data_IF_510411602342
#
_entry.id   IF_510411602342
#
_cell.length_a   1.000
_cell.length_b   1.000
_cell.length_c   1.000
_cell.angle_alpha   90.00
_cell.angle_beta   90.00
_cell.angle_gamma   90.00
#
_symmetry.space_group_name_H-M   'P 1'
#
loop_
_entity.id
_entity.type
_entity.pdbx_description
1 polymer ?
#
# COMPACT_ATOMS: atom_id res chain seq x y z
N UNK A 1 -22.85 -8.41 19.85
CA UNK A 1 -22.53 -8.41 18.25
C UNK A 1 -23.93 -8.38 17.98
N UNK A 2 -24.91 -7.91 18.61
CA UNK A 2 -26.31 -8.42 17.89
C UNK A 2 -26.80 -6.91 17.59
N UNK A 3 -26.13 -5.98 17.84
CA UNK A 3 -26.69 -4.51 17.75
C UNK A 3 -26.30 -3.52 16.72
N UNK A 4 -25.34 -4.42 15.56
CA UNK A 4 -25.25 -3.18 14.49
C UNK A 4 -25.62 -3.60 13.50
N UNK A 5 -26.81 -3.78 13.44
CA UNK A 5 -27.99 -4.64 12.35
C UNK A 5 -28.46 -3.63 12.03
N UNK A 6 -29.00 -2.58 13.06
CA UNK A 6 -30.61 -1.64 12.50
C UNK A 6 -30.21 -0.33 12.05
N UNK A 7 -29.35 -0.56 11.12
CA UNK A 7 -29.24 0.69 10.38
C UNK A 7 -29.09 0.91 9.00
N UNK A 8 -29.78 0.23 8.55
CA UNK A 8 -29.71 0.28 6.80
C UNK A 8 -31.42 -0.61 6.38
N UNK A 9 -32.26 -0.38 6.19
CA UNK A 9 -33.52 -0.49 5.70
C UNK A 9 -33.28 -1.45 4.24
N UNK A 10 -33.67 -2.60 3.93
CA UNK A 10 -33.41 -3.69 2.61
C UNK A 10 -32.44 -4.43 3.14
N UNK A 11 -32.46 -5.65 2.12
CA UNK A 11 -31.75 -6.87 2.66
C UNK A 11 -30.01 -6.24 2.05
N UNK A 12 -29.39 -6.83 3.16
CA UNK A 12 -28.05 -6.28 2.72
C UNK A 12 -27.77 -7.06 1.39
N UNK A 13 -26.72 -6.41 0.35
CA UNK A 13 -26.13 -6.97 -0.81
C UNK A 13 -25.45 -8.15 -0.19
N UNK A 14 -25.10 -8.99 -1.14
CA UNK A 14 -24.29 -10.27 -0.71
C UNK A 14 -22.83 -9.55 -0.20
N UNK A 15 -22.06 -10.00 0.92
CA UNK A 15 -20.51 -9.92 1.41
C UNK A 15 -19.86 -10.80 1.29
N UNK A 16 -18.82 -11.37 0.47
CA UNK A 16 -17.83 -11.73 0.50
C UNK A 16 -16.60 -11.42 0.97
N UNK A 17 -16.10 -12.04 1.80
CA UNK A 17 -14.59 -11.89 2.50
C UNK A 17 -13.86 -12.76 2.42
N UNK A 18 -12.56 -12.19 1.01
CA UNK A 18 -11.37 -13.27 1.13
C UNK A 18 -10.56 -12.93 1.67
N UNK A 19 -9.82 -14.27 2.48
CA UNK A 19 -8.12 -13.98 2.72
C UNK A 19 -7.49 -13.99 1.80
N UNK A 20 -6.82 -13.41 0.88
CA UNK A 20 -6.05 -13.56 -0.34
C UNK A 20 -4.60 -12.33 -0.09
N UNK A 21 -3.74 -12.76 -1.01
CA UNK A 21 -2.95 -11.22 -1.22
C UNK A 21 -3.13 -11.07 -2.65
N UNK A 22 -3.14 -9.06 -2.18
CA UNK A 22 -3.74 -9.14 -3.14
C UNK A 22 -2.83 -9.03 -4.58
N UNK A 23 -1.38 -9.48 -4.98
CA UNK A 23 -0.79 -10.23 -5.45
C UNK A 23 -1.27 -11.21 -6.35
N UNK A 24 -2.17 -12.10 -5.74
CA UNK A 24 -2.71 -13.58 -5.73
C UNK A 24 -4.59 -13.37 -5.89
N UNK A 25 -5.55 -12.76 -6.36
CA UNK A 25 -6.65 -12.64 -6.47
C UNK A 25 -7.19 -13.69 -7.36
N UNK A 26 -7.61 -14.44 -6.36
CA UNK A 26 -8.81 -15.78 -7.02
C UNK A 26 -10.12 -15.54 -7.05
N UNK A 27 -10.55 -14.42 -7.77
CA UNK A 27 -11.88 -13.64 -8.83
C UNK A 27 -11.70 -13.52 -9.98
N UNK A 28 -12.81 -13.33 -11.04
CA UNK A 28 -12.91 -13.69 -12.08
C UNK A 28 -12.54 -12.25 -13.09
N UNK A 29 -11.71 -12.45 -13.98
CA UNK A 29 -11.32 -11.12 -14.54
C UNK A 29 -12.52 -10.78 -15.19
N UNK A 30 -12.15 -9.12 -15.14
CA UNK A 30 -13.06 -7.91 -15.62
C UNK A 30 -14.61 -8.22 -14.54
N UNK A 31 -14.67 -8.41 -13.70
CA UNK A 31 -15.95 -8.67 -12.73
C UNK A 31 -16.15 -7.96 -11.89
N UNK A 32 -14.88 -6.72 -11.53
CA UNK A 32 -15.22 -5.49 -10.16
C UNK A 32 -15.67 -4.29 -11.20
N UNK A 33 -16.41 -3.38 -10.99
CA UNK A 33 -17.16 -2.47 -11.22
C UNK A 33 -16.06 -0.96 -10.59
N UNK A 34 -15.80 -1.41 -9.17
CA UNK A 34 -15.08 0.04 -8.65
C UNK A 34 -13.98 -0.87 -7.50
N UNK A 35 -12.86 -0.07 -7.44
CA UNK A 35 -11.98 -0.78 -5.84
C UNK A 35 -11.40 0.50 -5.36
N UNK A 36 -11.71 0.33 -4.21
CA UNK A 36 -10.79 0.99 -3.08
C UNK A 36 -10.03 0.38 -1.98
N UNK A 37 -9.15 1.33 -1.77
CA UNK A 37 -7.96 0.46 -1.09
C UNK A 37 -6.82 1.83 -0.68
N UNK A 38 -6.31 1.39 0.94
CA UNK A 38 -5.25 2.09 1.77
C UNK A 38 -4.08 1.05 0.95
N UNK A 39 -2.98 0.71 -0.07
CA UNK A 39 -2.33 0.37 0.46
C UNK A 39 -1.35 -0.04 1.92
N UNK A 40 -0.25 -0.55 2.27
CA UNK A 40 0.49 -0.39 3.60
C UNK A 40 1.73 0.48 2.89
N UNK A 41 2.19 0.98 3.69
CA UNK A 41 3.05 2.27 3.25
C UNK A 41 4.32 1.73 3.16
N UNK A 42 4.57 0.73 2.77
CA UNK A 42 5.95 -0.17 2.44
C UNK A 42 6.92 -0.39 3.56
N UNK A 43 6.38 0.06 5.20
CA UNK A 43 7.46 0.07 5.81
C UNK A 43 7.64 -0.75 7.30
N UNK A 44 7.07 -1.73 6.95
CA UNK A 44 6.56 -3.00 8.06
C UNK A 44 8.13 -3.15 8.65
N UNK A 45 9.20 -2.61 8.49
CA UNK A 45 10.72 -2.89 9.44
C UNK A 45 10.70 -1.15 9.94
N UNK A 46 10.73 -0.54 9.65
CA UNK A 46 11.10 1.20 10.28
C UNK A 46 9.78 1.65 10.93
N UNK A 47 8.90 1.90 10.34
CA UNK A 47 8.04 2.94 11.08
C UNK A 47 6.88 2.24 11.39
N UNK A 48 5.84 1.43 11.07
CA UNK A 48 4.82 0.83 11.31
C UNK A 48 4.74 -0.77 10.78
N UNK A 49 5.27 -1.14 11.80
CA UNK A 49 5.15 -3.09 11.85
C UNK A 49 3.60 -3.13 11.77
N UNK A 50 2.99 -3.28 10.88
CA UNK A 50 1.73 -3.89 10.14
C UNK A 50 1.50 -5.55 11.10
N UNK A 51 2.52 -6.66 10.98
CA UNK A 51 2.33 -7.53 11.69
C UNK A 51 2.13 -7.48 12.99
N UNK A 52 3.35 -6.77 13.75
CA UNK A 52 3.21 -6.32 14.96
C UNK A 52 2.59 -5.84 15.84
N UNK A 53 1.91 -4.79 15.04
CA UNK A 53 0.70 -4.25 15.68
C UNK A 53 -0.66 -4.91 15.40
N UNK A 54 -0.97 -6.02 14.62
CA UNK A 54 -2.13 -6.41 14.71
C UNK A 54 -1.70 -7.63 15.74
N UNK A 55 -0.91 -8.29 15.85
CA UNK A 55 -0.62 -9.67 16.34
C UNK A 55 -1.75 -9.62 17.56
N UNK A 56 -1.46 -9.24 18.53
CA UNK A 56 -2.30 -9.36 19.75
C UNK A 56 -3.67 -9.32 19.76
N UNK A 57 -4.36 -8.29 18.73
CA UNK A 57 -5.54 -8.71 18.09
C UNK A 57 -6.18 -9.68 17.21
N UNK A 58 -4.99 -10.07 16.75
CA UNK A 58 -5.25 -11.23 15.96
C UNK A 58 -5.45 -12.90 16.39
N UNK A 59 -4.18 -12.68 17.42
CA UNK A 59 -4.50 -13.89 18.70
C UNK A 59 -5.72 -13.55 19.67
N UNK A 60 -6.26 -12.22 19.91
CA UNK A 60 -7.80 -12.50 21.05
C UNK A 60 -8.94 -12.78 19.98
N UNK A 61 -8.98 -12.39 18.31
CA UNK A 61 -10.28 -12.49 17.88
C UNK A 61 -10.42 -14.00 17.53
N UNK A 62 -9.32 -14.46 17.84
CA UNK A 62 -9.67 -16.01 17.17
C UNK A 62 -9.93 -16.13 15.46
N UNK A 63 -9.73 -15.45 14.74
CA UNK A 63 -9.93 -15.80 13.41
C UNK A 63 -9.30 -16.70 12.20
N UNK A 64 -9.24 -17.69 12.78
CA UNK A 64 -8.72 -19.08 12.59
C UNK A 64 -7.36 -18.99 11.97
N UNK A 65 -6.47 -18.28 12.09
CA UNK A 65 -4.98 -17.61 11.67
C UNK A 65 -4.55 -18.67 12.91
N UNK A 66 -3.46 -19.55 12.15
CA UNK A 66 -2.19 -20.38 12.61
C UNK A 66 -1.51 -19.26 13.71
N UNK A 67 -0.97 -19.61 14.81
CA UNK A 67 -0.10 -18.92 15.52
C UNK A 67 1.07 -18.92 14.85
N UNK A 68 1.93 -19.34 13.80
CA UNK A 68 3.23 -19.58 13.53
C UNK A 68 2.69 -18.42 11.99
N UNK A 69 1.77 -18.54 11.74
CA UNK A 69 1.22 -17.53 10.62
C UNK A 69 1.20 -16.20 11.22
N UNK A 70 0.48 -15.70 12.45
CA UNK A 70 0.41 -14.32 12.59
C UNK A 70 2.11 -13.74 12.58
N UNK A 71 2.92 -14.36 13.53
CA UNK A 71 4.23 -14.29 13.56
C UNK A 71 5.37 -13.84 12.29
N UNK A 72 4.34 -14.89 11.05
CA UNK A 72 5.13 -14.68 9.95
C UNK A 72 4.67 -13.64 8.83
N UNK A 73 3.51 -13.27 9.41
CA UNK A 73 2.72 -12.02 8.43
C UNK A 73 3.87 -11.22 7.85
N UNK A 74 4.56 -10.10 8.64
CA UNK A 74 5.35 -9.25 8.14
C UNK A 74 6.27 -9.37 6.67
N UNK A 75 6.51 -11.26 6.36
CA UNK A 75 7.33 -11.61 5.23
C UNK A 75 6.48 -11.97 4.18
N UNK A 76 5.03 -12.00 4.55
CA UNK A 76 3.98 -12.12 3.96
C UNK A 76 3.17 -10.86 3.47
N UNK A 77 3.68 -9.29 3.69
CA UNK A 77 3.00 -8.49 2.86
C UNK A 77 3.58 -7.74 2.53
N UNK A 78 3.50 -6.79 1.70
CA UNK A 78 4.53 -6.23 0.47
C UNK A 78 5.27 -5.61 1.15
N UNK A 79 6.63 -5.54 0.24
CA UNK A 79 7.94 -6.01 0.81
C UNK A 79 8.58 -6.52 1.65
N UNK A 80 7.75 -7.89 2.46
CA UNK A 80 8.11 -8.61 3.28
C UNK A 80 9.32 -9.55 3.21
N UNK A 81 9.76 -9.72 1.55
CA UNK A 81 10.67 -10.46 0.87
C UNK A 81 11.86 -9.85 0.57
N UNK A 82 12.88 -9.95 0.45
CA UNK A 82 14.00 -9.22 -0.19
C UNK A 82 15.00 -10.32 -1.10
N UNK A 83 14.71 -9.68 -2.62
CA UNK A 83 15.30 -10.39 -3.68
C UNK A 83 16.59 -9.36 -4.12
N UNK A 84 17.55 -9.75 -4.43
CA UNK A 84 18.79 -9.57 -5.29
C UNK A 84 18.72 -8.81 -6.59
N UNK A 85 17.87 -9.54 -7.26
CA UNK A 85 17.34 -8.79 -8.83
C UNK A 85 15.96 -8.69 -8.69
N UNK A 86 15.81 -7.92 -9.05
CA UNK A 86 14.34 -7.03 -9.28
C UNK A 86 14.27 -6.24 -10.98
N UNK A 87 13.05 -7.00 -11.95
CA UNK A 87 13.63 -5.86 -13.06
C UNK A 87 13.55 -4.58 -12.73
N UNK A 88 13.75 -3.68 -14.20
CA UNK A 88 13.47 -2.16 -13.59
C UNK A 88 11.74 -2.32 -13.69
N UNK A 89 11.29 -1.25 -12.81
CA UNK A 89 10.13 -0.78 -12.94
C UNK A 89 9.64 0.54 -14.19
N UNK A 90 8.34 0.76 -14.45
CA UNK A 90 7.94 1.72 -15.11
C UNK A 90 7.35 3.33 -15.13
N UNK A 91 8.89 3.29 -13.98
CA UNK A 91 8.56 4.63 -13.56
C UNK A 91 9.87 5.28 -13.29
N UNK A 92 10.14 6.37 -14.01
CA UNK A 92 11.05 7.66 -13.69
C UNK A 92 11.63 7.89 -12.31
N UNK A 93 9.95 8.82 -11.70
CA UNK A 93 10.35 9.21 -10.82
C UNK A 93 10.88 8.05 -9.51
N UNK A 94 10.35 6.53 -9.57
CA UNK A 94 10.67 5.82 -8.50
C UNK A 94 12.34 5.68 -9.09
N UNK A 95 13.09 5.43 -9.96
CA UNK A 95 14.27 5.04 -10.82
C UNK A 95 15.10 6.35 -9.43
N UNK A 96 14.52 7.52 -10.18
CA UNK A 96 15.16 8.83 -10.04
C UNK A 96 15.47 8.35 -8.29
N UNK A 97 14.50 8.42 -7.54
CA UNK A 97 14.22 8.20 -6.12
C UNK A 97 15.14 7.43 -5.14
N UNK A 98 14.98 5.99 -6.34
CA UNK A 98 15.93 4.94 -6.17
C UNK A 98 17.41 4.76 -5.97
N UNK A 99 17.73 5.90 -6.68
CA UNK A 99 19.22 6.22 -6.70
C UNK A 99 19.57 7.22 -5.53
N UNK A 100 19.04 7.84 -5.39
CA UNK A 100 19.07 9.07 -4.22
C UNK A 100 19.19 8.30 -3.34
N UNK A 101 18.39 7.18 -2.81
CA UNK A 101 18.47 6.65 -1.61
C UNK A 101 19.67 5.51 -1.77
N UNK A 102 20.01 4.65 -2.80
CA UNK A 102 21.03 3.84 -3.18
C UNK A 102 22.55 4.62 -2.97
N UNK A 103 22.19 5.83 -3.37
CA UNK A 103 23.70 6.51 -2.72
C UNK A 103 24.33 6.59 -0.91
N UNK A 104 23.08 6.78 -0.86
CA UNK A 104 23.13 6.64 0.96
C UNK A 104 23.59 5.60 1.69
N UNK A 105 22.12 4.53 1.35
CA UNK A 105 22.39 3.26 1.44
C UNK A 105 21.59 2.54 1.03
N UNK A 106 22.22 1.40 -0.17
CA UNK A 106 22.22 0.85 -1.63
C UNK A 106 21.11 -0.64 -0.66
N UNK A 107 21.24 -1.07 0.49
CA UNK A 107 20.51 -1.89 1.38
C UNK A 107 19.05 -1.69 1.23
N UNK A 108 19.09 -0.03 2.18
CA UNK A 108 18.02 0.53 2.29
C UNK A 108 16.84 0.51 0.31
N UNK A 109 17.75 0.93 -0.33
CA UNK A 109 17.51 1.24 -1.65
C UNK A 109 16.22 -0.31 -2.36
N UNK A 110 17.23 -1.12 -1.84
CA UNK A 110 16.69 -2.57 -2.26
C UNK A 110 15.33 -2.96 -1.79
N UNK A 111 15.10 -2.55 -0.55
CA UNK A 111 13.85 -2.65 0.47
C UNK A 111 13.02 -1.90 0.17
N UNK A 112 13.06 -0.60 -0.63
CA UNK A 112 11.97 0.38 -1.32
C UNK A 112 11.67 -0.36 -2.47
N UNK A 113 12.47 -0.64 -3.29
CA UNK A 113 12.62 -1.51 -4.72
C UNK A 113 11.56 -2.80 -4.64
N UNK A 114 11.82 -3.11 -3.75
CA UNK A 114 11.02 -4.62 -3.34
C UNK A 114 9.65 -4.33 -2.71
N UNK A 115 8.93 -3.29 -1.92
CA UNK A 115 7.89 -2.96 -2.19
C UNK A 115 7.47 -2.44 -3.51
N UNK A 116 7.74 -1.69 -3.76
CA UNK A 116 7.19 -1.16 -5.15
C UNK A 116 7.05 -2.31 -6.48
N UNK A 117 7.65 -3.24 -6.26
CA UNK A 117 7.50 -4.54 -7.14
C UNK A 117 6.69 -5.18 -6.52
N UNK A 118 6.27 -5.19 -5.49
CA UNK A 118 4.80 -6.12 -4.49
C UNK A 118 3.97 -5.28 -4.89
N UNK A 119 3.90 -3.73 -5.19
CA UNK A 119 3.29 -2.66 -5.55
C UNK A 119 2.30 -2.99 -6.86
N UNK A 120 2.97 -3.16 -7.47
CA UNK A 120 3.09 -3.15 -8.83
C UNK A 120 2.39 -4.36 -9.39
N UNK A 121 3.13 -5.53 -9.05
CA UNK A 121 1.99 -6.72 -9.20
C UNK A 121 1.10 -7.00 -8.25
N UNK A 122 0.44 -6.29 -7.36
CA UNK A 122 -0.84 -6.24 -7.00
C UNK A 122 -1.57 -5.39 -7.71
N UNK A 123 -1.64 -4.22 -8.16
CA UNK A 123 -1.55 -3.15 -9.16
C UNK A 123 -2.06 -4.00 -10.53
N UNK A 124 -1.21 -5.06 -10.90
CA UNK A 124 -1.70 -5.78 -12.22
C UNK A 124 -2.61 -6.27 -11.93
N UNK A 125 -2.59 -7.51 -11.09
CA UNK A 125 -3.42 -8.42 -10.60
C UNK A 125 -5.14 -7.75 -10.17
N UNK A 126 -4.71 -6.49 -9.04
CA UNK A 126 -6.45 -6.08 -9.63
C UNK A 126 -6.72 -5.43 -10.91
N UNK A 127 -5.93 -4.97 -11.56
CA UNK A 127 -6.34 -4.50 -12.80
C UNK A 127 -6.78 -5.27 -13.62
N UNK A 128 -6.28 -6.60 -13.39
CA UNK A 128 -7.20 -7.74 -14.69
C UNK A 128 -8.45 -8.20 -13.56
N UNK A 129 -8.72 -7.89 -12.54
CA UNK A 129 -9.76 -8.50 -12.13
C UNK A 129 -11.63 -7.11 -12.16
N UNK A 130 -10.80 -5.77 -12.45
CA UNK A 130 -11.46 -4.55 -12.70
C UNK A 130 -11.79 -4.68 -14.47
N UNK A 131 -13.28 -4.25 -14.56
CA UNK A 131 -14.31 -3.85 -15.80
C UNK A 131 -13.02 -2.93 -16.53
N UNK A 132 -13.44 -3.06 -18.30
CA UNK A 132 -13.11 -1.60 -18.93
C UNK A 132 -13.86 -0.86 -18.14
N UNK A 133 -13.36 0.75 -18.46
CA UNK A 133 -14.05 1.65 -17.98
C UNK A 133 -14.94 1.96 -16.31
N UNK A 134 -13.87 1.17 -15.54
CA UNK A 134 -14.28 0.86 -14.41
C UNK A 134 -12.87 1.85 -13.13
N UNK A 135 -13.45 2.05 -12.94
CA UNK A 135 -12.25 2.71 -11.31
C UNK A 135 -11.76 2.40 -10.61
N UNK A 136 -10.02 2.69 -9.84
CA UNK A 136 -9.71 2.18 -9.04
C UNK A 136 -9.37 3.53 -7.97
N UNK A 137 -9.21 3.60 -7.19
CA UNK A 137 -8.88 4.67 -5.85
C UNK A 137 -8.45 4.36 -5.04
N UNK A 138 -6.58 4.49 -5.10
CA UNK A 138 -5.87 4.36 -3.91
C UNK A 138 -5.45 6.11 -2.99
N UNK A 139 -5.61 5.20 -1.44
CA UNK A 139 -5.49 6.22 -1.03
C UNK A 139 -4.19 6.32 -0.34
N UNK A 140 -2.96 6.54 -1.02
CA UNK A 140 -1.75 6.91 -0.80
C UNK A 140 -1.14 7.37 -0.13
N UNK A 141 0.49 7.10 0.71
CA UNK A 141 1.32 8.56 1.47
C UNK A 141 2.27 8.53 1.29
N UNK A 142 2.62 9.66 0.65
CA UNK A 142 4.28 10.04 0.20
C UNK A 142 4.90 10.13 1.54
N UNK A 143 6.07 9.01 1.86
CA UNK A 143 6.87 8.78 2.73
C UNK A 143 8.40 9.38 2.67
N UNK A 144 9.04 9.30 3.22
CA UNK A 144 10.31 10.24 3.47
C UNK A 144 11.40 9.23 4.13
N UNK A 145 12.40 8.70 3.29
CA UNK A 145 13.38 7.32 3.69
C UNK A 145 14.67 8.10 2.79
N UNK A 146 15.94 7.90 3.75
CA UNK A 146 16.95 8.76 3.67
C UNK A 146 17.03 10.30 2.93
N UNK A 147 15.72 10.87 3.55
CA UNK A 147 15.73 12.19 3.20
C UNK A 147 15.29 12.30 1.73
N UNK A 148 14.92 11.28 1.14
CA UNK A 148 14.06 11.16 -0.14
C UNK A 148 12.63 11.00 0.27
N UNK A 149 11.63 11.92 -0.57
CA UNK A 149 10.88 12.15 -0.49
C UNK A 149 10.03 10.97 -1.64
N UNK A 150 9.48 9.64 -1.14
CA UNK A 150 8.85 8.89 -1.63
C UNK A 150 7.47 9.20 -2.11
N UNK A 151 7.53 9.36 -3.59
CA UNK A 151 6.10 10.12 -4.01
C UNK A 151 5.29 8.84 -4.80
N UNK A 152 4.98 8.31 -4.09
CA UNK A 152 3.76 7.05 -4.22
C UNK A 152 2.76 7.29 -4.96
N UNK A 153 2.00 8.79 -4.85
CA UNK A 153 1.13 9.32 -5.71
C UNK A 153 0.68 8.88 -7.03
N UNK A 154 2.61 9.92 -7.42
CA UNK A 154 2.79 9.68 -8.80
C UNK A 154 3.61 8.57 -9.04
N UNK A 155 4.54 7.56 -8.35
CA UNK A 155 4.95 6.28 -8.67
C UNK A 155 3.82 5.66 -9.39
N UNK A 156 2.43 5.47 -8.36
CA UNK A 156 1.67 4.77 -9.22
C UNK A 156 1.02 5.13 -10.17
N UNK A 157 0.87 6.42 -10.73
CA UNK A 157 0.20 6.44 -12.14
C UNK A 157 0.76 6.09 -12.68
N UNK A 158 2.68 6.49 -12.97
CA UNK A 158 3.83 6.01 -13.88
C UNK A 158 3.75 4.70 -13.78
N UNK A 159 3.35 3.29 -13.01
CA UNK A 159 3.32 1.58 -12.93
C UNK A 159 1.80 2.06 -13.61
N UNK A 160 0.82 2.15 -13.27
CA UNK A 160 -0.29 1.72 -14.12
C UNK A 160 -0.61 2.09 -15.71
N UNK A 161 0.06 3.08 -16.16
CA UNK A 161 0.54 3.01 -17.90
C UNK A 161 0.49 1.86 -18.34
N UNK A 162 1.24 0.85 -17.76
CA UNK A 162 1.43 -0.70 -18.71
C UNK A 162 0.20 -1.33 -18.57
N UNK A 163 -0.51 -0.64 -17.62
CA UNK A 163 -1.62 -1.82 -17.47
C UNK A 163 -3.09 -0.64 -17.95
N UNK A 164 -3.46 -0.35 -18.49
CA UNK A 164 -3.86 0.44 -19.33
C UNK A 164 -4.61 1.78 -18.33
N UNK A 165 -4.12 1.97 -17.54
CA UNK A 165 -5.03 3.06 -16.52
C UNK A 165 -4.28 4.02 -16.72
N UNK A 166 -5.46 4.97 -16.79
CA UNK A 166 -5.53 6.59 -17.56
C UNK A 166 -5.93 7.03 -16.35
N UNK A 167 -4.77 8.22 -15.62
CA UNK A 167 -5.06 8.87 -14.54
C UNK A 167 -6.10 10.48 -14.85
N UNK A 168 -7.10 9.78 -13.81
CA UNK A 168 -8.61 10.78 -13.38
C UNK A 168 -8.10 12.12 -13.12
N UNK A 169 -7.73 11.46 -11.80
CA UNK A 169 -7.78 12.73 -10.85
C UNK A 169 -6.17 12.37 -10.00
N UNK A 170 -5.74 13.21 -8.71
CA UNK A 170 -5.00 12.89 -7.46
C UNK A 170 -5.49 14.64 -6.66
N UNK A 171 -5.94 13.94 -5.68
CA UNK A 171 -7.08 14.75 -4.91
C UNK A 171 -6.19 14.41 -3.44
N UNK A 172 -5.34 15.85 -3.38
CA UNK A 172 -4.22 15.64 -1.97
C UNK A 172 -5.93 16.51 -0.73
N UNK A 173 -5.27 15.24 0.73
CA UNK A 173 -6.17 15.97 2.06
C UNK A 173 -5.28 15.32 3.06
N UNK A 174 -5.63 16.40 3.49
CA UNK A 174 -4.66 16.55 4.98
C UNK A 174 -5.47 15.47 5.78
N UNK A 175 -4.53 14.83 6.89
CA UNK A 175 -5.13 13.66 7.94
C UNK A 175 -5.05 14.68 8.93
N UNK A 176 -6.45 14.59 9.50
CA UNK A 176 -6.86 15.32 11.05
C UNK A 176 -6.91 15.01 12.04
N UNK A 177 -6.91 13.98 12.46
CA UNK A 177 -6.56 13.60 13.93
C UNK A 177 -5.75 11.95 13.57
N UNK A 178 -4.03 12.70 13.82
CA UNK A 178 -2.96 11.62 13.62
C UNK A 178 -2.60 10.69 15.23
N UNK A 179 -2.92 9.37 15.31
CA UNK A 179 -2.35 8.73 15.99
C UNK A 179 -0.51 8.73 16.26
N UNK A 180 -0.10 8.88 15.27
CA UNK A 180 1.44 9.29 15.36
C UNK A 180 1.59 10.43 15.17
N UNK A 181 3.13 10.94 15.89
CA UNK A 181 3.44 11.80 15.95
C UNK A 181 3.91 12.86 14.92
N UNK A 182 3.64 14.10 14.32
CA UNK A 182 3.70 14.74 13.37
C UNK A 182 5.05 15.38 13.26
N UNK A 183 5.78 14.70 14.07
CA UNK A 183 7.76 14.65 13.86
C UNK A 183 8.21 13.65 14.09
N UNK A 184 8.77 12.94 13.43
CA UNK A 184 10.25 12.01 14.50
C UNK A 184 11.76 12.46 13.58
N UNK A 185 12.01 12.33 15.07
CA UNK A 185 13.73 12.42 14.63
C UNK A 185 14.17 10.81 14.26
N UNK A 186 14.19 10.48 13.09
CA UNK A 186 15.07 9.03 12.85
C UNK A 186 16.36 8.74 12.99
N UNK A 187 17.46 10.01 13.51
CA UNK A 187 18.73 10.29 13.73
C UNK A 187 19.50 10.34 15.34
N UNK A 188 18.65 9.86 16.33
CA UNK A 188 18.04 10.15 17.73
C UNK A 188 19.56 11.62 17.90
N UNK A 189 20.00 12.50 16.94
CA UNK A 189 20.69 13.58 17.20
C UNK A 189 19.22 14.72 17.58
N UNK A 190 19.95 15.39 18.83
CA UNK A 190 18.78 16.60 19.17
C UNK A 190 18.72 17.57 18.17
N UNK A 191 17.59 17.82 17.46
CA UNK A 191 17.20 18.90 16.53
C UNK A 191 16.98 18.86 14.83
N UNK A 192 17.32 17.43 14.22
CA UNK A 192 17.05 16.69 13.16
C UNK A 192 15.66 16.24 13.60
N UNK A 193 15.09 17.29 13.38
CA UNK A 193 13.27 17.19 13.22
C UNK A 193 13.27 16.16 11.82
N UNK A 194 12.32 14.89 11.07
CA UNK A 194 11.61 14.81 9.75
C UNK A 194 9.90 15.40 10.01
N UNK A 195 9.54 15.56 9.40
CA UNK A 195 8.33 15.76 9.08
C UNK A 195 7.88 14.65 8.86
N UNK A 196 6.86 13.98 9.40
CA UNK A 196 6.26 12.69 9.28
C UNK A 196 4.91 13.21 8.04
N UNK A 197 4.38 11.86 7.71
CA UNK A 197 2.93 12.08 6.51
C UNK A 197 2.24 12.80 6.97
N UNK A 198 1.83 14.02 6.42
CA UNK A 198 0.56 14.75 7.07
C UNK A 198 -0.41 15.10 5.93
N UNK A 199 0.23 14.55 4.67
CA UNK A 199 -1.40 14.49 3.88
C UNK A 199 -1.42 13.28 3.18
N UNK A 200 -2.82 12.86 3.02
CA UNK A 200 -2.53 11.72 1.56
C UNK A 200 -4.00 12.04 0.34
N UNK A 201 -2.89 11.18 -0.01
CA UNK A 201 -3.32 11.43 -1.99
C UNK A 201 -4.20 10.51 -2.10
N UNK A 202 -5.37 10.51 -3.19
CA UNK A 202 -6.34 10.29 -3.22
C UNK A 202 -6.01 9.48 -5.26
N UNK A 203 -5.71 8.89 -5.35
CA UNK A 203 -5.29 8.61 -6.69
C UNK A 203 -6.34 7.80 -7.57
N UNK A 204 -7.18 8.14 -8.24
CA UNK A 204 -8.00 8.25 -9.06
C UNK A 204 -7.31 7.68 -10.34
N UNK A 205 -7.80 6.18 -10.56
CA UNK A 205 -7.36 6.01 -11.91
C UNK A 205 -8.62 5.17 -12.67
N UNK A 206 -8.80 4.76 -14.00
CA UNK A 206 -9.50 3.89 -14.77
C UNK A 206 -9.31 3.17 -15.56
N UNK A 207 -9.74 1.99 -16.06
CA UNK A 207 -9.09 1.15 -16.83
C UNK A 207 -9.79 1.21 -18.21
N UNK A 208 -8.76 1.42 -19.00
CA UNK A 208 -9.42 1.83 -20.77
C UNK A 208 -9.31 0.57 -21.27
N UNK A 209 -8.68 -0.43 -21.17
CA UNK A 209 -8.60 -1.77 -21.57
C UNK A 209 -8.66 -2.79 -20.66
#
# INVERSE_FOLDING_TARGET
>A
MKELAAAVPGPVPPCVILQQDTRYLDLPDCSIDLMITSPPYGDSRTTAAYGEFSRLSLLWLDLGLDHREIHRLDRKLLGGTRREDHPALDSETLHRQLAAIAAQDPKRSEEVHSYYRDLDQALGAITAKMKVNSYQVWVVGNRTVKKVNLATDRILVELGRKFHLHHVATVTRRIPNKRMPRENSPTNKVGEKVTTMNHEYIVVLRKEQ
#
